data_IF_042502970355
#
_entry.id   IF_042502970355
#
_cell.length_a   1.000
_cell.length_b   1.000
_cell.length_c   1.000
_cell.angle_alpha   90.00
_cell.angle_beta   90.00
_cell.angle_gamma   90.00
#
_symmetry.space_group_name_H-M   'P 1'
#
loop_
_entity.id
_entity.type
_entity.pdbx_description
1 polymer ?
#
# COMPACT_ATOMS: atom_id res chain seq x y z
N UNK A 1 -4.97 -6.43 -6.47
CA UNK A 1 -5.77 -7.01 -5.28
C UNK A 1 -6.21 -5.61 -4.59
N UNK A 2 -7.23 -6.02 -4.23
CA UNK A 2 -8.22 -4.74 -4.37
C UNK A 2 -8.86 -4.17 -2.94
N UNK A 3 -8.13 -4.56 -2.11
CA UNK A 3 -8.13 -4.46 -0.44
C UNK A 3 -6.43 -4.17 -0.21
N UNK A 4 -5.68 -4.29 -0.93
CA UNK A 4 -3.81 -3.62 -0.39
C UNK A 4 -3.45 -3.13 -1.84
N UNK A 5 -2.38 -2.40 -1.14
CA UNK A 5 -1.82 -1.46 -2.63
C UNK A 5 -0.33 -1.32 -1.92
N UNK A 6 0.29 -0.53 -3.60
CA UNK A 6 1.93 -0.50 -2.98
C UNK A 6 1.90 1.38 -2.82
N UNK A 7 3.33 1.64 -2.22
CA UNK A 7 3.62 2.84 -1.96
C UNK A 7 4.94 2.75 -1.49
N UNK A 8 5.48 4.61 -1.90
CA UNK A 8 6.72 4.72 -1.23
C UNK A 8 6.64 5.89 0.08
N UNK A 9 7.11 5.48 0.88
CA UNK A 9 7.06 6.53 2.12
C UNK A 9 8.17 6.51 2.84
N UNK A 10 8.26 7.21 3.71
CA UNK A 10 9.48 7.37 4.78
C UNK A 10 9.63 5.70 5.57
N UNK A 11 10.41 5.71 5.51
CA UNK A 11 10.94 3.75 5.77
C UNK A 11 11.66 4.05 7.06
N UNK A 12 12.39 5.36 7.51
CA UNK A 12 13.88 5.02 8.74
C UNK A 12 12.94 5.21 10.17
N UNK A 13 11.93 5.73 10.53
CA UNK A 13 11.35 6.07 11.86
C UNK A 13 10.18 5.15 11.45
N UNK A 14 9.72 4.15 12.80
CA UNK A 14 8.77 3.29 12.72
C UNK A 14 7.26 4.32 12.99
N UNK A 15 7.63 5.49 13.64
CA UNK A 15 6.57 6.11 14.00
C UNK A 15 5.72 7.02 12.88
N UNK A 16 6.71 7.11 11.67
CA UNK A 16 5.96 7.66 10.23
C UNK A 16 5.25 6.44 9.91
N UNK A 17 5.70 5.39 9.90
CA UNK A 17 4.77 4.07 9.27
C UNK A 17 3.26 4.17 10.20
N UNK A 18 3.64 4.62 11.55
CA UNK A 18 2.56 4.02 12.63
C UNK A 18 1.44 5.51 11.86
N UNK A 19 2.30 6.68 12.08
CA UNK A 19 0.95 7.76 12.20
C UNK A 19 0.75 7.78 10.56
N UNK A 20 1.21 7.01 9.65
CA UNK A 20 0.02 7.49 8.05
C UNK A 20 -1.02 6.10 8.40
N UNK A 21 -0.32 4.90 8.86
CA UNK A 21 -1.62 3.87 9.57
C UNK A 21 -2.81 4.60 9.97
N UNK A 22 -2.58 5.20 11.19
CA UNK A 22 -3.50 5.85 11.40
C UNK A 22 -4.19 7.20 10.51
N UNK A 23 -3.86 7.61 9.66
CA UNK A 23 -4.17 8.85 9.03
C UNK A 23 -5.63 7.63 8.29
N UNK A 24 -4.78 6.54 7.40
CA UNK A 24 -5.81 5.86 6.27
C UNK A 24 -6.63 5.33 7.05
N UNK A 25 -6.93 5.08 8.79
CA UNK A 25 -7.67 4.67 9.58
C UNK A 25 -8.97 6.27 9.70
N UNK A 26 -8.78 7.32 9.78
CA UNK A 26 -9.08 8.20 9.91
C UNK A 26 -9.91 8.83 8.48
N UNK A 27 -9.17 8.19 7.58
CA UNK A 27 -9.80 8.77 5.94
C UNK A 27 -11.18 7.71 5.61
N UNK A 28 -10.79 6.82 6.07
CA UNK A 28 -12.05 5.42 5.84
C UNK A 28 -12.25 4.75 7.12
N UNK A 29 -12.95 5.05 8.10
CA UNK A 29 -13.37 4.51 9.06
C UNK A 29 -14.31 3.48 8.77
N UNK A 30 -14.41 2.32 9.37
CA UNK A 30 -15.24 1.16 9.18
C UNK A 30 -17.23 1.65 9.51
N UNK A 31 -17.45 2.57 10.34
CA UNK A 31 -18.78 3.05 10.42
C UNK A 31 -19.46 3.93 10.05
N UNK A 32 -18.86 4.23 8.67
CA UNK A 32 -19.29 5.13 7.63
C UNK A 32 -20.77 5.06 7.24
N UNK A 33 -21.67 5.54 6.88
CA UNK A 33 -23.14 5.61 7.42
C UNK A 33 -23.08 4.89 6.04
N UNK A 34 -22.96 5.84 4.79
CA UNK A 34 -23.09 5.21 2.73
C UNK A 34 -22.02 4.09 2.82
N UNK A 35 -21.53 3.25 3.52
CA UNK A 35 -20.92 1.96 2.69
C UNK A 35 -22.35 0.89 2.84
N UNK A 36 -22.75 0.42 1.36
CA UNK A 36 -23.63 -0.79 1.16
C UNK A 36 -22.97 -2.18 0.93
N UNK A 37 -21.69 -2.06 0.81
CA UNK A 37 -20.63 -3.45 0.28
C UNK A 37 -20.23 -4.06 1.94
N UNK A 38 -20.73 -4.99 2.29
CA UNK A 38 -20.78 -5.50 3.55
C UNK A 38 -20.64 -6.94 3.86
N UNK A 39 -20.80 -7.59 2.69
CA UNK A 39 -20.52 -9.29 2.27
C UNK A 39 -19.26 -9.93 3.13
N UNK A 40 -18.09 -9.35 3.00
CA UNK A 40 -17.24 -9.57 3.12
C UNK A 40 -16.50 -9.13 4.80
N UNK A 41 -17.20 -8.45 5.34
CA UNK A 41 -17.01 -7.93 6.50
C UNK A 41 -17.33 -6.62 6.79
N UNK A 42 -16.35 -5.66 8.41
CA UNK A 42 -16.68 -4.32 8.36
C UNK A 42 -15.14 -3.42 8.09
N UNK A 43 -14.57 -4.32 7.53
CA UNK A 43 -13.04 -4.03 6.95
C UNK A 43 -12.52 -4.07 5.45
N UNK A 44 -13.93 -4.33 5.01
CA UNK A 44 -13.79 -4.74 3.48
C UNK A 44 -14.14 -3.56 2.66
N UNK A 45 -15.18 -2.81 2.86
CA UNK A 45 -15.60 -1.88 2.42
C UNK A 45 -13.98 -0.54 2.61
N UNK A 46 -14.13 -0.17 3.69
CA UNK A 46 -12.79 0.97 3.69
C UNK A 46 -11.42 0.28 2.94
N UNK A 47 -11.33 -0.84 3.47
CA UNK A 47 -10.01 -0.99 2.67
C UNK A 47 -9.65 -1.19 1.20
N UNK A 48 -10.88 -0.95 0.40
CA UNK A 48 -11.51 -0.54 -0.80
C UNK A 48 -11.00 0.92 -1.31
N UNK A 49 -11.63 1.49 -0.43
CA UNK A 49 -11.37 2.89 -0.43
C UNK A 49 -9.82 3.44 0.02
N UNK A 50 -9.21 2.84 0.88
CA UNK A 50 -7.89 3.00 1.14
C UNK A 50 -7.00 2.95 -0.19
N UNK A 51 -7.33 1.35 -1.12
CA UNK A 51 -6.84 1.03 -1.94
C UNK A 51 -6.33 2.01 -2.89
N UNK A 52 -7.49 2.37 -3.25
CA UNK A 52 -8.05 3.63 -4.45
C UNK A 52 -6.95 4.58 -4.49
N UNK A 53 -6.24 4.95 -3.31
CA UNK A 53 -5.39 6.38 -2.77
C UNK A 53 -4.48 5.97 -3.10
N UNK A 54 -4.00 4.81 -3.01
CA UNK A 54 -2.38 4.09 -3.73
C UNK A 54 -2.12 3.79 -4.45
N UNK A 55 -1.40 3.33 -4.83
CA UNK A 55 -0.69 2.46 -6.55
C UNK A 55 -0.75 1.42 -6.24
N UNK A 56 -1.13 1.01 -7.75
CA UNK A 56 -1.35 -0.72 -7.84
C UNK A 56 0.20 -1.31 -8.45
N UNK A 57 0.51 -0.13 -8.76
CA UNK A 57 1.93 -0.57 -9.46
C UNK A 57 3.37 0.36 -9.02
N UNK A 58 4.31 0.88 -8.91
CA UNK A 58 5.45 0.94 -8.77
C UNK A 58 6.23 0.74 -9.69
N UNK A 59 7.28 1.42 -10.13
CA UNK A 59 8.39 1.69 -11.08
C UNK A 59 9.47 2.20 -10.41
N UNK A 60 10.82 1.56 -10.46
CA UNK A 60 12.03 1.73 -10.19
C UNK A 60 13.16 2.04 -11.27
N UNK A 61 14.29 2.78 -11.13
CA UNK A 61 15.17 2.70 -11.54
C UNK A 61 16.54 2.21 -11.37
N UNK A 62 17.14 1.43 -11.41
CA UNK A 62 18.00 0.59 -10.85
C UNK A 62 19.70 0.64 -11.36
N UNK A 63 20.78 1.46 -10.48
CA UNK A 63 21.42 1.49 -11.62
C UNK A 63 22.73 1.02 -10.13
N UNK A 64 23.27 0.85 -10.92
CA UNK A 64 24.78 -0.09 -10.44
C UNK A 64 24.93 -1.42 -9.24
N UNK A 65 23.18 -1.80 -9.68
CA UNK A 65 22.92 -3.05 -8.62
C UNK A 65 21.94 -2.68 -7.68
N UNK A 66 21.73 -1.38 -7.62
CA UNK A 66 20.70 -0.74 -6.46
C UNK A 66 19.33 -0.43 -7.01
N UNK A 67 18.47 0.02 -6.39
CA UNK A 67 17.25 0.82 -6.37
C UNK A 67 17.51 2.06 -6.21
N UNK A 68 17.32 3.00 -7.08
CA UNK A 68 17.21 4.83 -6.68
C UNK A 68 16.14 4.87 -6.14
N UNK A 69 16.49 4.95 -4.60
CA UNK A 69 15.73 6.16 -4.03
C UNK A 69 16.39 7.20 -3.24
N UNK A 70 15.90 7.91 -2.61
CA UNK A 70 15.88 9.05 -1.69
C UNK A 70 16.19 7.85 -0.10
N UNK A 71 17.09 8.65 0.55
CA UNK A 71 17.78 7.89 1.67
C UNK A 71 16.63 7.65 2.61
N UNK A 72 15.61 8.62 2.79
CA UNK A 72 14.17 8.11 3.95
C UNK A 72 13.01 7.36 3.31
N UNK A 73 13.19 7.09 1.83
CA UNK A 73 12.25 6.32 0.97
C UNK A 73 12.46 4.70 1.05
N UNK A 74 11.25 4.07 1.34
CA UNK A 74 10.93 2.82 1.28
C UNK A 74 10.16 2.07 0.65
N UNK A 75 9.76 0.75 0.39
CA UNK A 75 8.59 0.58 -0.96
C UNK A 75 7.88 -0.57 0.45
N UNK A 76 6.25 -0.15 0.64
CA UNK A 76 5.49 -0.86 1.26
C UNK A 76 4.38 -1.54 0.73
N UNK A 77 4.07 -2.39 1.10
CA UNK A 77 2.84 -3.24 1.40
C UNK A 77 1.93 -2.70 2.00
N UNK A 78 0.89 -1.67 1.47
CA UNK A 78 -0.15 -1.51 2.45
C UNK A 78 -1.12 -2.49 2.90
N UNK A 79 -1.27 -2.96 3.47
CA UNK A 79 -2.42 -4.38 3.70
C UNK A 79 -3.43 -3.52 4.51
N UNK A 80 -4.97 -3.60 4.32
CA UNK A 80 -6.28 -2.69 4.80
C UNK A 80 -6.86 -3.64 5.57
N UNK A 81 -6.77 -5.43 5.13
CA UNK A 81 -7.91 -6.05 5.92
C UNK A 81 -6.83 -6.74 7.40
N UNK A 82 -7.65 -6.97 7.87
CA UNK A 82 -7.45 -7.63 9.67
C UNK A 82 -6.87 -8.85 9.20
N UNK A 83 -7.68 -9.71 8.21
CA UNK A 83 -6.97 -11.15 8.31
C UNK A 83 -5.75 -11.07 7.43
N UNK A 84 -4.97 -12.40 7.91
CA UNK A 84 -4.11 -12.86 6.96
C UNK A 84 -4.66 -13.05 5.51
N UNK A 85 -4.22 -11.80 4.65
CA UNK A 85 -4.74 -12.26 3.32
C UNK A 85 -3.48 -12.99 2.85
N UNK A 86 -3.32 -13.70 1.47
CA UNK A 86 -1.96 -13.99 0.38
C UNK A 86 -2.52 -12.92 -0.58
N UNK A 87 -1.18 -12.31 -0.79
CA UNK A 87 -0.68 -11.17 -1.64
C UNK A 87 0.21 -11.44 -2.19
N UNK A 88 0.29 -10.85 -4.10
CA UNK A 88 0.68 -11.69 -4.90
C UNK A 88 1.37 -10.19 -5.05
N UNK A 89 2.55 -10.04 -5.63
CA UNK A 89 3.23 -8.75 -5.86
C UNK A 89 4.12 -9.26 -7.50
N UNK A 90 3.62 -8.90 -8.56
CA UNK A 90 4.76 -9.39 -9.64
C UNK A 90 5.51 -8.21 -9.73
N UNK A 91 7.00 -8.58 -10.31
CA UNK A 91 8.02 -8.10 -10.52
C UNK A 91 8.61 -8.79 -11.46
N UNK A 92 8.85 -7.05 -12.42
CA UNK A 92 9.55 -7.56 -14.02
C UNK A 92 10.20 -6.83 -13.58
N UNK A 93 12.02 -7.15 -14.15
CA UNK A 93 12.68 -6.34 -14.20
C UNK A 93 13.53 -6.22 -15.76
N UNK A 94 13.22 -5.12 -16.01
CA UNK A 94 13.56 -4.80 -17.73
C UNK A 94 14.97 -3.91 -17.81
N UNK A 95 16.45 -4.78 -18.54
CA UNK A 95 16.83 -4.50 -18.51
C UNK A 95 17.27 -3.15 -19.27
N UNK A 96 18.52 -2.59 -19.43
CA UNK A 96 18.60 -1.64 -20.49
C UNK A 96 18.98 -2.48 -21.84
N UNK A 97 18.54 -1.44 -22.87
CA UNK A 97 19.14 -1.98 -23.92
C UNK A 97 20.63 -2.06 -24.39
N UNK A 98 21.42 -2.87 -24.56
CA UNK A 98 22.97 -2.36 -25.11
C UNK A 98 22.99 -1.61 -26.84
#
# INVERSE_FOLDING_TARGET
>A
HTSCALTISEAYDPAAAKDVERFFKHLAPRDLNFITHTDEGEDDSPSHMKSVLLNQNLSFIVDEKKLILGTWQGIYLAEFRDANKKREVLVKFVPDQA
#
